data_IF_561603951339
#
_entry.id   IF_561603951339
#
_cell.length_a   1.000
_cell.length_b   1.000
_cell.length_c   1.000
_cell.angle_alpha   90.00
_cell.angle_beta   90.00
_cell.angle_gamma   90.00
#
_symmetry.space_group_name_H-M   'P 1'
#
loop_
_entity.id
_entity.type
_entity.pdbx_description
1 polymer ?
#
# COMPACT_ATOMS: atom_id res chain seq x y z
N UNK A 1 -0.11 14.11 12.66
CA UNK A 1 -0.81 13.44 14.12
C UNK A 1 -1.65 13.27 14.46
N UNK A 2 -2.05 12.29 15.01
CA UNK A 2 -3.53 11.62 15.16
C UNK A 2 -3.83 12.18 17.08
N UNK A 3 -5.23 12.37 17.23
CA UNK A 3 -5.92 12.45 18.36
C UNK A 3 -6.64 11.75 18.63
N UNK A 4 -7.47 11.25 19.93
CA UNK A 4 -8.49 10.56 19.89
C UNK A 4 -9.44 11.26 20.91
N UNK A 5 -10.31 12.03 20.62
CA UNK A 5 -10.68 13.28 21.10
C UNK A 5 -12.27 12.58 21.61
N UNK A 6 -12.90 12.81 23.22
CA UNK A 6 -13.93 11.94 23.60
C UNK A 6 -14.39 12.95 24.75
N UNK A 7 -15.91 12.83 24.52
CA UNK A 7 -16.51 13.62 25.60
C UNK A 7 -16.11 12.97 27.11
N UNK A 8 -16.54 13.51 28.32
CA UNK A 8 -16.26 12.96 29.52
C UNK A 8 -17.48 11.90 29.57
N UNK A 9 -17.17 10.54 30.16
CA UNK A 9 -18.52 9.38 30.41
C UNK A 9 -19.93 9.94 31.21
N UNK A 10 -19.41 11.74 32.08
CA UNK A 10 -19.98 11.89 32.47
C UNK A 10 -21.32 12.95 31.74
N UNK A 11 -21.11 13.02 30.22
CA UNK A 11 -21.63 14.14 29.86
C UNK A 11 -22.20 12.96 28.88
N UNK A 12 -23.88 12.69 28.74
CA UNK A 12 -24.59 12.39 27.56
C UNK A 12 -24.50 13.12 25.86
N UNK A 13 -24.76 12.15 25.44
CA UNK A 13 -24.93 12.94 23.66
C UNK A 13 -26.40 13.68 23.38
N UNK A 14 -26.46 14.67 22.86
CA UNK A 14 -27.55 15.32 23.00
C UNK A 14 -28.82 15.04 21.31
N UNK A 15 -27.46 14.43 20.55
CA UNK A 15 -28.25 13.85 18.99
C UNK A 15 -27.46 13.01 18.47
N UNK A 16 -27.36 12.96 17.31
CA UNK A 16 -26.52 11.84 16.14
C UNK A 16 -25.03 11.97 16.81
N UNK A 17 -24.48 13.08 17.49
CA UNK A 17 -23.30 13.64 17.35
C UNK A 17 -21.92 12.28 17.96
N UNK A 18 -20.71 11.90 17.63
CA UNK A 18 -20.44 10.63 18.16
C UNK A 18 -19.76 11.09 19.26
N UNK A 19 -19.68 9.86 20.42
CA UNK A 19 -18.57 10.11 21.58
C UNK A 19 -17.10 10.73 21.34
N UNK A 20 -16.89 9.73 20.46
CA UNK A 20 -15.54 9.77 20.09
C UNK A 20 -15.48 9.88 18.88
N UNK A 21 -13.89 10.81 18.34
CA UNK A 21 -13.60 11.71 17.22
C UNK A 21 -12.05 11.25 17.07
N UNK A 22 -11.75 11.44 15.74
CA UNK A 22 -10.55 11.29 15.23
C UNK A 22 -10.19 12.43 15.04
N UNK A 23 -9.37 13.03 15.92
CA UNK A 23 -8.52 14.15 15.17
C UNK A 23 -7.49 14.07 14.82
N UNK A 24 -7.43 14.43 13.21
CA UNK A 24 -5.74 14.52 11.88
C UNK A 24 -5.34 15.49 12.02
N UNK A 25 -3.75 16.01 12.17
CA UNK A 25 -3.42 17.13 12.07
C UNK A 25 -2.65 17.18 10.97
N UNK A 26 -2.58 17.73 10.04
CA UNK A 26 -1.89 17.50 8.52
C UNK A 26 -0.14 18.02 9.12
N UNK A 27 0.49 17.39 9.38
CA UNK A 27 1.77 17.59 9.28
C UNK A 27 2.99 17.59 8.64
N UNK A 28 2.89 16.39 7.52
CA UNK A 28 3.58 16.06 6.63
C UNK A 28 3.07 16.88 4.84
N UNK A 29 1.69 17.01 5.19
CA UNK A 29 0.40 17.27 3.60
C UNK A 29 0.77 18.43 4.01
N UNK A 30 0.73 19.36 4.68
CA UNK A 30 0.89 20.71 4.47
C UNK A 30 2.67 21.09 3.94
N UNK A 31 3.88 20.40 3.66
CA UNK A 31 4.70 20.56 2.95
C UNK A 31 4.36 20.20 1.12
N UNK A 32 3.92 19.38 1.16
CA UNK A 32 3.49 18.59 0.19
C UNK A 32 2.60 19.60 -1.42
N UNK A 33 1.87 20.95 -0.66
CA UNK A 33 1.24 22.33 -1.27
C UNK A 33 -0.21 21.85 -1.29
N UNK A 34 -0.57 22.92 -1.28
CA UNK A 34 -1.97 23.34 -1.39
C UNK A 34 -2.76 21.86 -2.41
N UNK A 35 -2.51 21.50 -3.39
CA UNK A 35 -2.95 20.92 -4.36
C UNK A 35 -3.09 19.50 -4.16
N UNK A 36 -1.90 18.94 -2.88
CA UNK A 36 -2.21 17.70 -2.57
C UNK A 36 -3.24 17.33 -1.93
N UNK A 37 -3.40 18.65 -0.58
CA UNK A 37 -4.22 18.84 0.38
C UNK A 37 -5.44 18.86 -0.10
N UNK A 38 -6.20 19.21 -1.25
CA UNK A 38 -7.55 19.41 -1.87
C UNK A 38 -7.59 18.06 -2.72
N UNK A 39 -6.92 17.73 -3.68
CA UNK A 39 -7.08 16.16 -4.15
C UNK A 39 -7.46 15.10 -2.36
N UNK A 40 -6.40 15.25 -1.73
CA UNK A 40 -7.08 14.06 -0.70
C UNK A 40 -7.35 14.77 0.23
N UNK A 41 -8.31 15.93 0.58
CA UNK A 41 -9.54 15.92 0.93
C UNK A 41 -10.78 15.15 0.11
N UNK A 42 -10.61 15.62 -1.00
CA UNK A 42 -11.66 15.14 -2.03
C UNK A 42 -11.64 13.93 -2.06
N UNK A 43 -10.67 12.75 -1.98
CA UNK A 43 -10.51 11.50 -2.29
C UNK A 43 -11.04 10.89 -0.31
N UNK A 44 -10.77 11.66 0.80
CA UNK A 44 -11.33 11.23 1.73
C UNK A 44 -13.07 10.99 1.96
N UNK A 45 -13.22 12.20 1.29
CA UNK A 45 -15.07 12.57 1.35
C UNK A 45 -15.49 11.83 0.10
N UNK A 46 -14.91 11.28 -0.91
CA UNK A 46 -15.58 10.26 -1.90
C UNK A 46 -15.60 8.80 -0.84
N UNK A 47 -14.68 8.86 0.06
CA UNK A 47 -14.51 7.14 0.47
C UNK A 47 -15.85 7.25 1.80
N UNK A 48 -15.69 8.30 2.56
CA UNK A 48 -16.64 8.79 3.20
C UNK A 48 -18.33 8.83 3.09
N UNK A 49 -18.32 8.89 1.92
CA UNK A 49 -20.25 9.26 1.04
C UNK A 49 -20.53 7.47 0.83
N UNK A 50 -19.03 6.85 0.15
CA UNK A 50 -19.53 5.55 -0.44
C UNK A 50 -19.27 4.50 1.10
N UNK A 51 -18.83 4.93 2.26
CA UNK A 51 -19.25 3.86 3.43
C UNK A 51 -17.83 2.62 3.19
N UNK A 52 -16.96 3.76 2.61
CA UNK A 52 -15.41 2.75 2.09
C UNK A 52 -14.14 2.87 3.22
N UNK A 53 -14.31 4.12 3.77
CA UNK A 53 -13.30 4.52 4.84
C UNK A 53 -14.10 4.91 6.09
N UNK A 54 -13.34 6.05 6.72
CA UNK A 54 -14.29 6.81 8.19
C UNK A 54 -15.03 7.38 7.68
N UNK A 55 -16.38 7.52 8.19
CA UNK A 55 -17.18 8.89 7.99
C UNK A 55 -16.37 10.25 8.25
N UNK A 56 -16.58 11.40 7.90
CA UNK A 56 -15.56 12.84 7.75
C UNK A 56 -17.27 13.68 8.40
N UNK A 57 -16.52 14.49 9.77
CA UNK A 57 -17.60 15.16 10.30
C UNK A 57 -16.96 16.97 9.99
N UNK A 58 -15.29 16.67 9.70
CA UNK A 58 -14.75 18.00 9.11
C UNK A 58 -13.75 18.51 9.08
N UNK A 59 -13.72 19.73 7.74
CA UNK A 59 -12.19 19.86 7.68
C UNK A 59 -11.74 21.18 7.96
N UNK A 60 -10.70 21.45 8.13
CA UNK A 60 -10.29 22.75 8.16
C UNK A 60 -8.44 23.02 8.02
N UNK A 61 -7.97 23.98 8.12
CA UNK A 61 -6.76 23.85 7.26
C UNK A 61 -5.59 23.23 7.97
N UNK A 62 -5.91 22.70 8.91
CA UNK A 62 -5.01 22.58 9.64
C UNK A 62 -4.43 20.75 9.73
N UNK A 63 -6.03 20.03 9.14
CA UNK A 63 -6.40 19.05 9.47
C UNK A 63 -7.89 18.56 8.79
N UNK A 64 -8.52 17.44 9.77
CA UNK A 64 -9.68 17.36 9.87
C UNK A 64 -10.16 15.96 10.88
N UNK A 65 -11.47 16.01 11.09
CA UNK A 65 -11.94 15.50 12.16
C UNK A 65 -13.08 14.10 11.00
N UNK A 66 -12.28 13.10 12.08
CA UNK A 66 -12.94 11.54 11.18
C UNK A 66 -13.63 10.49 12.72
N UNK A 67 -14.17 10.09 11.95
CA UNK A 67 -14.83 8.93 13.02
C UNK A 67 -13.66 7.96 13.05
N UNK A 68 -13.74 7.86 14.65
CA UNK A 68 -13.04 7.06 15.26
C UNK A 68 -13.46 5.51 15.18
N UNK A 69 -13.00 4.63 14.93
CA UNK A 69 -12.96 3.06 14.20
C UNK A 69 -12.52 2.31 15.42
N UNK A 70 -13.46 1.91 16.45
CA UNK A 70 -12.43 1.20 17.40
C UNK A 70 -11.93 -0.15 16.88
N UNK A 71 -11.06 -0.86 16.61
CA UNK A 71 -10.47 -1.84 15.87
C UNK A 71 -8.94 -1.61 16.70
N UNK A 72 -8.10 -2.95 15.76
CA UNK A 72 -6.78 -3.14 15.54
C UNK A 72 -6.12 -3.16 14.44
N UNK A 73 -5.12 -2.66 13.72
CA UNK A 73 -4.41 -3.31 13.08
C UNK A 73 -3.97 -4.86 12.51
N UNK A 74 -4.11 -5.10 11.90
CA UNK A 74 -3.99 -6.28 11.36
C UNK A 74 -2.07 -6.85 11.49
N UNK A 75 -1.93 -7.72 11.93
CA UNK A 75 -0.42 -8.27 12.10
C UNK A 75 0.27 -8.53 10.69
N UNK A 76 1.38 -8.63 10.45
CA UNK A 76 1.58 -9.35 9.19
C UNK A 76 1.73 -10.84 8.75
N UNK A 77 1.73 -11.79 10.29
CA UNK A 77 1.23 -13.18 9.69
C UNK A 77 -0.35 -13.54 9.81
N UNK A 78 -1.13 -12.39 10.16
CA UNK A 78 -2.71 -12.43 9.66
C UNK A 78 -3.15 -12.10 8.28
N UNK A 79 -2.24 -11.73 7.14
CA UNK A 79 -2.13 -11.63 5.82
C UNK A 79 -2.09 -12.71 5.04
N UNK A 80 -1.63 -13.64 5.77
CA UNK A 80 -1.44 -15.26 5.09
C UNK A 80 -2.70 -16.07 5.52
N UNK A 81 -3.44 -15.32 6.45
CA UNK A 81 -4.83 -16.59 7.13
C UNK A 81 -6.01 -16.70 5.56
N UNK A 82 -6.04 -17.62 5.52
CA UNK A 82 -7.17 -17.72 3.86
C UNK A 82 -8.30 -16.55 4.46
N UNK A 83 -9.24 -16.46 5.33
CA UNK A 83 -10.34 -15.52 5.74
C UNK A 83 -9.86 -14.32 5.23
N UNK A 84 -8.64 -13.28 5.92
CA UNK A 84 -8.15 -12.72 6.06
C UNK A 84 -7.98 -12.02 4.55
N UNK A 85 -6.96 -13.08 3.82
CA UNK A 85 -6.33 -13.00 2.76
C UNK A 85 -8.05 -12.52 1.67
N UNK A 86 -8.51 -13.46 1.64
CA UNK A 86 -9.90 -13.08 0.60
C UNK A 86 -10.66 -12.10 0.95
N UNK A 87 -10.87 -11.52 2.48
CA UNK A 87 -11.16 -10.35 2.44
C UNK A 87 -10.72 -9.11 2.07
N UNK A 88 -9.39 -9.39 2.19
CA UNK A 88 -8.86 -7.93 1.56
C UNK A 88 -8.73 -8.41 0.18
N UNK A 89 -8.74 -9.43 -0.57
CA UNK A 89 -8.94 -9.42 -2.31
C UNK A 89 -10.44 -8.57 -2.53
N UNK A 90 -11.50 -9.24 -1.65
CA UNK A 90 -12.67 -8.80 -1.96
C UNK A 90 -12.80 -7.15 -1.78
N UNK A 91 -11.92 -6.74 -1.00
CA UNK A 91 -11.53 -4.98 -0.22
C UNK A 91 -10.89 -4.59 -1.58
N UNK A 92 -10.14 -4.84 -1.88
CA UNK A 92 -9.11 -4.53 -2.88
C UNK A 92 -9.84 -4.19 -4.32
N UNK A 93 -10.67 -5.40 -4.65
CA UNK A 93 -11.37 -5.53 -5.43
C UNK A 93 -12.52 -4.62 -5.87
N UNK A 94 -13.61 -4.33 -5.01
CA UNK A 94 -14.22 -2.91 -4.27
C UNK A 94 -13.40 -1.40 -4.77
N UNK A 95 -12.33 -1.40 -4.16
CA UNK A 95 -11.69 -0.22 -4.42
C UNK A 95 -11.36 -0.13 -5.37
N UNK A 96 -10.14 -0.69 -6.35
CA UNK A 96 -10.46 -0.79 -7.97
C UNK A 96 -11.32 -0.67 -8.92
N UNK A 97 -12.70 -1.20 -8.43
CA UNK A 97 -14.15 -0.82 -9.15
C UNK A 97 -14.11 0.62 -9.68
N UNK A 98 -13.92 1.77 -8.17
CA UNK A 98 -14.27 2.92 -8.07
C UNK A 98 -13.89 4.26 -9.38
N UNK A 99 -14.94 4.49 -9.43
CA UNK A 99 -14.76 5.64 -10.30
C UNK A 99 -14.65 7.11 -9.61
N UNK A 100 -13.09 7.32 -9.61
CA UNK A 100 -12.84 8.85 -8.79
C UNK A 100 -12.22 10.00 -9.59
N UNK A 101 -12.73 11.09 -9.42
CA UNK A 101 -12.52 12.41 -9.98
C UNK A 101 -11.14 12.89 -10.16
N UNK A 102 -9.72 11.77 -10.51
CA UNK A 102 -8.81 11.92 -10.80
C UNK A 102 -7.90 11.89 -12.04
N UNK A 103 -7.19 12.18 -12.19
CA UNK A 103 -5.97 11.33 -13.95
C UNK A 103 -6.34 10.32 -13.62
N UNK A 104 -6.85 9.04 -14.70
CA UNK A 104 -6.82 7.93 -15.19
C UNK A 104 -5.50 7.31 -15.67
N UNK A 105 -4.23 8.79 -16.05
CA UNK A 105 -3.33 7.81 -16.95
C UNK A 105 -2.40 7.03 -15.93
N UNK A 106 -1.46 5.75 -15.87
CA UNK A 106 -1.03 5.53 -14.90
C UNK A 106 0.75 6.02 -14.57
N UNK A 107 0.63 7.34 -14.87
CA UNK A 107 1.78 7.77 -14.45
C UNK A 107 2.54 8.14 -13.24
N UNK A 108 1.77 7.86 -11.88
CA UNK A 108 2.09 7.83 -10.87
C UNK A 108 3.08 6.64 -10.18
N UNK A 109 3.19 5.87 -10.60
CA UNK A 109 4.52 4.88 -10.64
C UNK A 109 5.94 5.33 -11.23
N UNK A 110 5.80 5.26 -12.61
CA UNK A 110 7.19 5.47 -13.35
C UNK A 110 7.73 7.22 -12.91
N UNK A 111 6.59 8.09 -12.82
CA UNK A 111 7.19 9.60 -12.79
C UNK A 111 7.57 9.44 -10.91
N UNK A 112 7.35 8.57 -9.89
CA UNK A 112 7.03 8.69 -8.57
C UNK A 112 8.97 8.35 -8.69
N UNK A 113 8.98 7.19 -9.29
CA UNK A 113 10.33 6.20 -9.30
C UNK A 113 11.40 7.27 -9.98
N UNK A 114 11.11 8.10 -11.11
CA UNK A 114 12.08 8.78 -11.97
C UNK A 114 12.30 10.04 -10.63
N UNK A 115 11.64 10.60 -9.95
CA UNK A 115 11.48 11.35 -8.91
C UNK A 115 12.45 11.19 -7.84
N UNK A 116 12.17 9.86 -7.43
CA UNK A 116 13.02 9.42 -6.53
C UNK A 116 14.17 9.03 -6.78
N UNK A 117 14.60 8.33 -7.88
CA UNK A 117 15.98 7.83 -8.40
C UNK A 117 17.01 9.46 -8.70
N UNK A 118 16.24 10.44 -8.99
CA UNK A 118 16.79 12.00 -9.44
C UNK A 118 17.21 12.51 -8.22
N UNK A 119 16.47 12.21 -6.90
CA UNK A 119 16.97 12.45 -5.96
C UNK A 119 17.86 11.81 -4.94
N UNK A 120 17.77 10.58 -5.63
CA UNK A 120 18.75 9.27 -4.74
C UNK A 120 19.97 9.61 -5.57
N UNK A 121 20.45 9.87 -6.53
CA UNK A 121 21.49 10.35 -7.23
C UNK A 121 22.43 12.25 -6.57
N UNK A 122 21.51 12.66 -6.16
CA UNK A 122 21.50 13.98 -5.65
C UNK A 122 22.13 13.77 -4.16
N UNK A 123 21.75 12.63 -3.49
CA UNK A 123 21.93 12.65 -2.24
C UNK A 123 23.55 12.53 -1.10
N UNK A 124 24.30 13.53 -0.44
CA UNK A 124 25.03 12.86 0.36
C UNK A 124 24.62 12.85 1.69
N UNK A 125 25.58 11.66 2.51
CA UNK A 125 25.64 11.57 3.71
C UNK A 125 26.93 11.81 4.23
N UNK A 126 26.62 12.36 5.26
CA UNK A 126 28.40 12.83 5.94
C UNK A 126 28.61 11.60 7.12
N UNK A 127 27.30 10.76 7.28
CA UNK A 127 27.73 9.30 7.76
C UNK A 127 28.61 7.96 6.81
N UNK A 128 29.84 7.83 7.76
CA UNK A 128 30.68 6.30 6.64
C UNK A 128 29.85 5.26 6.43
N UNK A 129 28.72 5.20 7.66
CA UNK A 129 28.27 3.98 7.22
C UNK A 129 27.44 3.71 5.86
N UNK A 130 26.50 5.11 6.21
CA UNK A 130 25.27 5.11 5.55
C UNK A 130 25.83 5.32 3.95
N UNK A 131 27.25 6.52 3.68
CA UNK A 131 27.77 6.60 2.33
C UNK A 131 28.40 5.25 1.78
N UNK A 132 29.10 4.51 2.53
CA UNK A 132 29.04 2.83 2.04
C UNK A 132 27.85 2.48 1.82
N UNK A 133 26.99 2.58 2.13
CA UNK A 133 25.39 1.87 1.93
C UNK A 133 24.90 2.41 0.42
N UNK A 134 24.91 3.61 0.35
CA UNK A 134 24.14 4.41 -0.72
C UNK A 134 25.56 3.87 -2.25
N UNK A 135 26.57 3.61 -1.69
CA UNK A 135 27.70 3.74 -2.56
C UNK A 135 27.48 2.06 -2.96
N UNK A 136 26.91 1.14 -2.23
CA UNK A 136 26.47 -0.10 -2.51
C UNK A 136 25.60 0.16 -3.62
N UNK A 137 24.09 0.72 -3.48
CA UNK A 137 23.32 1.06 -4.04
C UNK A 137 23.54 1.59 -5.58
N UNK A 138 23.96 2.67 -5.30
CA UNK A 138 24.38 3.17 -6.49
C UNK A 138 25.09 1.87 -7.67
N UNK A 139 25.99 1.43 -7.59
CA UNK A 139 26.58 0.44 -7.62
C UNK A 139 25.68 -0.72 -8.64
N UNK A 140 24.49 -1.05 -8.18
CA UNK A 140 23.68 -1.64 -8.90
C UNK A 140 23.16 -1.27 -10.40
N UNK A 141 23.73 0.28 -10.56
CA UNK A 141 23.40 0.60 -11.90
C UNK A 141 21.74 1.03 -11.92
N UNK A 142 21.10 2.09 -11.01
CA UNK A 142 19.41 2.08 -10.66
C UNK A 142 18.59 2.18 -11.66
N UNK A 143 19.95 3.84 -12.49
CA UNK A 143 19.17 3.83 -13.64
C UNK A 143 19.07 2.91 -14.91
N UNK A 144 19.63 2.27 -15.13
CA UNK A 144 19.55 1.32 -16.44
C UNK A 144 18.86 -0.11 -15.71
N UNK A 145 18.68 -0.17 -14.14
CA UNK A 145 17.52 -0.83 -13.50
C UNK A 145 16.22 -0.30 -13.83
N UNK A 146 16.07 0.78 -13.72
CA UNK A 146 14.91 1.15 -13.74
C UNK A 146 14.15 1.10 -14.83
N UNK A 147 14.85 1.14 -16.20
CA UNK A 147 14.72 1.52 -17.47
C UNK A 147 14.27 0.26 -18.31
N UNK A 148 15.49 -1.34 -17.32
CA UNK A 148 14.92 -2.70 -17.60
C UNK A 148 13.69 -2.99 -17.03
N UNK A 149 13.41 -2.42 -15.88
CA UNK A 149 11.99 -2.79 -15.16
C UNK A 149 10.83 -1.93 -15.73
N UNK A 150 10.78 -0.59 -16.30
CA UNK A 150 10.17 -0.37 -17.91
C UNK A 150 9.68 -1.29 -18.32
N UNK A 151 10.81 -1.43 -19.26
CA UNK A 151 10.42 -2.33 -20.30
C UNK A 151 9.71 -3.91 -20.54
N UNK A 152 9.93 -4.47 -18.55
CA UNK A 152 9.25 -5.49 -18.95
C UNK A 152 8.16 -5.13 -18.52
N UNK A 153 7.72 -4.10 -17.70
CA UNK A 153 6.24 -3.79 -17.32
C UNK A 153 5.60 -3.29 -18.66
N UNK A 154 5.94 -2.26 -19.38
CA UNK A 154 5.38 -2.59 -20.97
C UNK A 154 4.82 -3.17 -21.74
N UNK A 155 5.71 -4.18 -21.50
CA UNK A 155 5.15 -6.06 -22.24
C UNK A 155 4.61 -6.20 -21.19
N UNK A 156 4.20 -6.13 -19.99
CA UNK A 156 3.31 -6.61 -19.24
C UNK A 156 1.96 -6.22 -19.13
N UNK A 157 0.82 -6.31 -19.62
CA UNK A 157 -0.57 -5.81 -19.56
C UNK A 157 -1.54 -5.94 -18.30
N UNK A 158 -1.44 -4.65 -18.22
CA UNK A 158 -2.42 -5.15 -16.59
C UNK A 158 -3.27 -3.50 -16.37
N UNK A 159 -5.06 -3.89 -16.06
CA UNK A 159 -5.78 -3.22 -16.10
C UNK A 159 -4.90 -1.82 -15.40
N UNK A 160 -5.55 -0.53 -15.93
CA UNK A 160 -5.64 0.64 -14.92
C UNK A 160 -6.71 0.92 -14.07
N UNK A 161 -6.38 1.04 -12.53
CA UNK A 161 -7.60 0.88 -11.69
C UNK A 161 -7.25 2.11 -11.03
N UNK A 162 -8.62 2.11 -9.72
CA UNK A 162 -8.15 3.19 -8.83
C UNK A 162 -6.95 2.46 -7.70
N UNK A 163 -6.18 2.34 -7.29
CA UNK A 163 -5.22 1.39 -6.27
C UNK A 163 -5.10 2.16 -5.21
N UNK A 164 -5.34 1.80 -4.55
CA UNK A 164 -4.46 2.31 -2.23
C UNK A 164 -3.32 2.23 -2.67
N UNK A 165 -1.96 1.69 -3.39
CA UNK A 165 -0.47 1.98 -3.67
C UNK A 165 0.23 1.81 -2.55
N UNK A 166 -0.64 1.62 -1.46
CA UNK A 166 0.15 0.76 0.28
C UNK A 166 -0.91 -0.38 1.34
N UNK A 167 -1.07 -1.09 0.41
CA UNK A 167 -1.86 -1.83 1.45
C UNK A 167 -1.53 -2.80 1.83
N UNK A 168 -0.59 -2.43 3.30
CA UNK A 168 0.32 -3.00 3.76
C UNK A 168 -0.92 -3.46 5.40
N UNK A 169 0.18 -4.49 6.22
CA UNK A 169 -1.24 -4.59 7.47
C UNK A 169 -1.23 -3.56 8.47
N UNK A 170 -0.57 -2.46 7.98
CA UNK A 170 -0.59 -1.53 8.72
C UNK A 170 -1.79 -0.52 8.45
N UNK A 171 -2.35 -0.68 7.31
CA UNK A 171 -3.28 0.05 6.79
C UNK A 171 -4.50 -0.98 6.25
N UNK A 172 -4.43 -2.00 7.60
CA UNK A 172 -5.99 -2.89 7.08
C UNK A 172 -6.34 -2.85 8.62
N UNK A 173 -7.78 -2.36 9.14
CA UNK A 173 -8.51 -3.00 9.78
C UNK A 173 -8.58 -3.70 10.29
N UNK A 174 -8.43 -4.73 11.71
CA UNK A 174 -9.96 -5.43 11.97
C UNK A 174 -10.66 -5.01 13.44
N UNK A 175 -11.90 -4.78 12.68
CA UNK A 175 -13.04 -4.07 12.99
C UNK A 175 -13.58 -5.04 14.21
N UNK A 176 -13.50 -4.17 15.82
CA UNK A 176 -13.93 -4.11 16.96
C UNK A 176 -15.62 -4.98 17.01
N UNK A 177 -15.32 -6.64 17.62
CA UNK A 177 -16.82 -7.26 17.69
C UNK A 177 -17.41 -7.79 16.64
N UNK A 178 -16.46 -7.47 15.24
CA UNK A 178 -17.12 -8.34 13.99
C UNK A 178 -15.82 -9.35 13.74
N UNK A 179 -15.02 -9.75 14.73
CA UNK A 179 -13.96 -10.90 14.65
C UNK A 179 -14.51 -12.29 13.95
N UNK A 180 -15.81 -12.52 14.39
CA UNK A 180 -16.40 -14.10 14.53
C UNK A 180 -16.81 -13.93 12.84
N UNK A 181 -17.17 -12.68 12.32
CA UNK A 181 -17.94 -12.55 11.33
C UNK A 181 -17.00 -13.48 9.75
N UNK A 182 -17.44 -14.74 8.95
CA UNK A 182 -16.75 -14.90 8.02
C UNK A 182 -16.12 -13.45 7.24
N UNK A 183 -16.85 -12.44 7.14
CA UNK A 183 -16.84 -11.23 6.06
C UNK A 183 -16.96 -10.13 6.82
N UNK A 184 -16.65 -9.19 6.15
CA UNK A 184 -17.24 -7.49 6.33
C UNK A 184 -16.46 -7.42 8.32
N UNK A 185 -15.49 -7.94 8.39
CA UNK A 185 -14.88 -7.65 9.42
C UNK A 185 -13.27 -6.53 9.22
N UNK A 186 -13.05 -6.14 7.93
CA UNK A 186 -11.94 -5.96 7.59
C UNK A 186 -12.39 -4.07 6.89
N UNK A 187 -11.28 -3.13 7.39
CA UNK A 187 -11.60 -1.72 6.49
C UNK A 187 -9.85 -1.62 5.92
N UNK A 188 -9.92 -1.17 4.88
CA UNK A 188 -8.29 -0.51 4.48
C UNK A 188 -8.68 1.40 4.78
N UNK A 189 -7.42 2.02 5.35
CA UNK A 189 -7.20 3.37 5.44
C UNK A 189 -6.08 3.27 4.98
N UNK A 190 -5.75 4.76 5.43
CA UNK A 190 -4.35 5.56 4.76
C UNK A 190 -4.62 5.46 3.40
N UNK A 191 -4.87 6.34 2.42
CA UNK A 191 -4.66 6.28 1.15
C UNK A 191 -4.14 7.40 0.74
N UNK A 192 -3.54 7.63 1.20
CA UNK A 192 -2.18 8.78 1.21
C UNK A 192 -1.56 8.54 -0.16
N UNK A 193 -1.47 7.28 -0.74
CA UNK A 193 -0.56 6.86 -1.95
C UNK A 193 -1.66 6.97 -3.14
N UNK A 194 -2.73 6.72 -2.74
CA UNK A 194 -3.83 6.08 -3.50
C UNK A 194 -3.86 7.16 -4.87
N UNK A 195 -4.06 6.06 -6.31
CA UNK A 195 -4.07 6.88 -7.27
C UNK A 195 -4.54 6.13 -8.51
N UNK A 196 -4.81 6.63 -9.43
CA UNK A 196 -5.16 5.59 -10.54
C UNK A 196 -3.57 5.03 -11.34
N UNK A 197 -3.51 3.17 -11.17
CA UNK A 197 -2.50 2.60 -11.30
C UNK A 197 -2.66 1.58 -12.03
N UNK A 198 -1.60 0.59 -12.34
CA UNK A 198 -2.20 -0.61 -12.43
C UNK A 198 -2.15 -1.68 -11.65
N UNK A 199 -3.37 -2.05 -11.57
CA UNK A 199 -3.24 -3.57 -10.55
C UNK A 199 -2.57 -4.37 -10.21
N UNK A 200 -1.87 -4.67 -11.18
CA UNK A 200 -0.20 -5.66 -10.87
C UNK A 200 0.26 -5.15 -9.83
N UNK A 201 0.67 -3.64 -9.58
CA UNK A 201 0.98 -2.95 -8.32
C UNK A 201 0.46 -3.13 -7.27
N UNK A 202 -0.98 -2.63 -7.53
CA UNK A 202 -1.71 -2.94 -6.14
C UNK A 202 -1.20 -4.23 -5.20
N UNK A 203 -1.30 -5.26 -6.09
CA UNK A 203 -1.61 -6.92 -5.61
C UNK A 203 -0.03 -7.32 -5.43
N UNK A 204 0.67 -6.73 -6.16
CA UNK A 204 2.09 -6.98 -6.40
C UNK A 204 2.80 -6.63 -4.88
N UNK A 205 2.46 -5.52 -4.92
CA UNK A 205 3.28 -4.71 -3.32
C UNK A 205 2.34 -5.11 -2.42
N UNK A 206 0.79 -5.57 -2.21
CA UNK A 206 -0.11 -6.20 -0.98
C UNK A 206 0.60 -7.50 -0.76
N UNK A 207 1.31 -8.79 -1.60
CA UNK A 207 2.15 -9.50 -1.72
C UNK A 207 3.66 -9.55 -1.04
N UNK A 208 3.91 -8.75 -1.87
CA UNK A 208 5.37 -8.16 -0.87
C UNK A 208 5.77 -7.36 0.53
N UNK A 209 4.42 -7.27 0.87
CA UNK A 209 4.07 -6.76 2.50
C UNK A 209 4.35 -7.59 3.38
N UNK A 210 3.51 -9.03 2.95
CA UNK A 210 3.92 -10.36 3.66
C UNK A 210 5.38 -10.93 3.92
N UNK A 211 5.94 -10.34 3.59
CA UNK A 211 7.59 -10.33 3.88
C UNK A 211 8.22 -9.46 4.72
N UNK A 212 7.42 -8.64 5.01
CA UNK A 212 7.89 -7.43 6.44
C UNK A 212 7.27 -7.39 7.06
N UNK A 213 7.59 -7.65 8.50
CA UNK A 213 6.73 -7.47 10.07
C UNK A 213 7.27 -6.14 10.54
N UNK A 214 6.74 -5.03 10.31
CA UNK A 214 7.04 -3.68 10.93
C UNK A 214 7.01 -3.78 12.59
N UNK A 215 6.35 -4.69 13.06
CA UNK A 215 6.45 -5.20 14.42
C UNK A 215 7.38 -5.37 15.74
N UNK A 216 8.65 -5.44 14.68
CA UNK A 216 10.39 -5.80 15.68
C UNK A 216 10.48 -4.72 16.22
N UNK A 217 10.58 -4.89 17.69
CA UNK A 217 10.81 -3.57 18.82
C UNK A 217 12.16 -3.02 19.38
N UNK A 218 13.53 -3.85 17.79
CA UNK A 218 14.54 -3.47 18.09
C UNK A 218 15.45 -2.65 16.49
N UNK A 219 15.56 -2.25 16.66
CA UNK A 219 16.46 -1.49 15.09
C UNK A 219 17.06 -3.25 14.13
N UNK A 220 16.80 -2.89 12.79
CA UNK A 220 16.23 -1.78 12.51
C UNK A 220 14.61 -1.50 12.52
N UNK A 221 13.97 -1.77 13.07
CA UNK A 221 12.54 -1.87 13.71
C UNK A 221 11.72 -2.39 12.18
N UNK A 222 12.19 -3.35 11.53
CA UNK A 222 11.47 -4.38 10.85
C UNK A 222 12.55 -5.80 10.95
N UNK A 223 11.62 -6.70 10.40
CA UNK A 223 12.27 -7.82 10.20
C UNK A 223 11.57 -8.41 8.34
N UNK A 224 12.44 -8.55 7.86
CA UNK A 224 12.75 -9.21 6.07
C UNK A 224 12.51 -10.77 6.46
N UNK A 225 11.50 -11.58 5.76
CA UNK A 225 11.70 -12.80 5.45
C UNK A 225 11.32 -13.21 4.21
N UNK A 226 12.46 -13.08 3.17
CA UNK A 226 11.80 -13.54 1.52
C UNK A 226 10.92 -14.98 1.50
N UNK A 227 10.80 -16.32 2.55
CA UNK A 227 10.25 -17.26 2.86
C UNK A 227 8.80 -16.93 2.86
N UNK A 228 8.51 -15.89 3.46
CA UNK A 228 6.89 -15.44 3.61
C UNK A 228 5.99 -14.88 2.36
N UNK A 229 6.87 -14.56 1.27
CA UNK A 229 6.10 -14.54 -0.09
C UNK A 229 5.19 -15.49 -0.19
N UNK A 230 3.82 -14.92 -0.77
CA UNK A 230 2.49 -15.99 -0.79
C UNK A 230 2.78 -17.00 -1.76
N UNK A 231 3.02 -18.57 -1.84
CA UNK A 231 3.01 -19.32 -2.14
C UNK A 231 2.04 -19.33 -3.67
N UNK A 232 2.45 -19.99 -4.85
CA UNK A 232 1.03 -19.74 -5.87
C UNK A 232 -0.26 -20.30 -5.41
N UNK A 233 -0.50 -21.09 -4.75
CA UNK A 233 -1.89 -21.51 -3.62
C UNK A 233 -2.36 -20.39 -3.19
N UNK A 234 -1.47 -19.69 -2.45
CA UNK A 234 -2.23 -18.64 -1.87
C UNK A 234 -1.95 -17.43 -2.68
N UNK A 235 -1.26 -17.58 -3.81
CA UNK A 235 -1.86 -15.87 -4.61
C UNK A 235 -2.90 -16.31 -5.34
N UNK A 236 -3.19 -17.23 -5.77
CA UNK A 236 -4.70 -17.86 -6.59
C UNK A 236 -5.61 -18.15 -5.52
N UNK A 237 -5.52 -18.17 -4.82
CA UNK A 237 -6.52 -17.73 -3.66
C UNK A 237 -6.97 -16.47 -3.25
N UNK A 238 -6.16 -15.52 -3.55
CA UNK A 238 -6.42 -14.25 -3.37
C UNK A 238 -7.01 -13.84 -4.61
N UNK A 239 -6.15 -14.45 -5.62
CA UNK A 239 -6.71 -14.00 -7.33
C UNK A 239 -8.15 -14.61 -7.53
N UNK A 240 -8.63 -15.85 -7.03
CA UNK A 240 -10.16 -15.98 -7.73
C UNK A 240 -11.01 -15.28 -6.75
N UNK A 241 -10.59 -14.96 -5.43
CA UNK A 241 -11.73 -13.62 -4.32
C UNK A 241 -11.56 -12.47 -5.21
N UNK A 242 -10.65 -12.10 -5.42
CA UNK A 242 -10.61 -10.69 -5.74
C UNK A 242 -11.30 -10.81 -7.48
N UNK A 243 -10.88 -11.51 -8.53
CA UNK A 243 -12.13 -11.50 -9.53
C UNK A 243 -13.57 -11.81 -9.37
N UNK A 244 -13.88 -12.59 -8.47
CA UNK A 244 -14.98 -13.40 -8.15
C UNK A 244 -15.89 -11.82 -7.68
N UNK A 245 -14.76 -10.76 -7.07
CA UNK A 245 -15.84 -10.04 -5.97
C UNK A 245 -15.69 -8.88 -7.29
N UNK A 246 -15.03 -8.80 -8.60
CA UNK A 246 -14.58 -7.66 -9.09
C UNK A 246 -16.30 -7.49 -10.10
N UNK A 247 -16.49 -6.36 -10.51
CA UNK A 247 -17.64 -6.19 -11.18
C UNK A 247 -17.20 -6.67 -12.77
N UNK A 248 -17.50 -7.66 -12.87
CA UNK A 248 -17.06 -8.49 -13.79
C UNK A 248 -18.40 -9.57 -14.17
N UNK A 249 -18.00 -10.43 -15.39
CA UNK A 249 -18.45 -11.94 -15.88
C UNK A 249 -17.69 -12.91 -15.22
N UNK A 250 -16.70 -12.96 -14.41
CA UNK A 250 -15.89 -14.10 -14.07
C UNK A 250 -16.59 -15.23 -13.67
N UNK A 251 -17.36 -14.87 -12.73
CA UNK A 251 -18.08 -16.08 -12.30
C UNK A 251 -18.83 -16.82 -13.15
N UNK A 252 -19.50 -16.70 -14.33
CA UNK A 252 -20.08 -17.03 -15.39
C UNK A 252 -19.46 -18.03 -16.39
N UNK A 253 -17.69 -17.95 -16.02
CA UNK A 253 -16.46 -18.36 -16.89
C UNK A 253 -16.44 -19.38 -16.72
N UNK A 254 -16.21 -20.79 -17.57
CA UNK A 254 -15.73 -22.03 -17.54
C UNK A 254 -14.73 -22.00 -16.38
N UNK A 255 -14.10 -23.25 -15.99
CA UNK A 255 -12.99 -23.34 -15.36
C UNK A 255 -11.74 -22.99 -15.59
N UNK A 256 -11.73 -23.63 -16.70
CA UNK A 256 -10.18 -23.47 -17.81
C UNK A 256 -10.13 -21.82 -18.73
N UNK A 257 -11.44 -21.14 -18.45
CA UNK A 257 -11.63 -19.65 -18.72
C UNK A 257 -10.79 -19.11 -17.18
N UNK A 258 -11.04 -19.35 -16.21
CA UNK A 258 -11.02 -19.06 -14.59
C UNK A 258 -9.41 -19.16 -14.87
N UNK A 259 -9.26 -20.58 -15.04
CA UNK A 259 -7.64 -20.90 -14.89
C UNK A 259 -6.91 -19.78 -15.59
N UNK A 260 -6.94 -19.70 -16.84
CA UNK A 260 -6.19 -18.92 -18.17
C UNK A 260 -5.68 -17.76 -17.21
N UNK A 261 -6.87 -17.26 -17.31
CA UNK A 261 -6.89 -15.49 -16.40
C UNK A 261 -5.95 -15.58 -15.23
N UNK A 262 -6.02 -16.63 -14.39
CA UNK A 262 -5.68 -16.59 -13.02
C UNK A 262 -4.17 -16.43 -13.78
N UNK A 263 -4.29 -17.58 -14.19
CA UNK A 263 -2.07 -17.99 -14.63
C UNK A 263 -1.35 -16.76 -15.08
N UNK A 264 -2.71 -15.98 -16.19
CA UNK A 264 -1.96 -14.50 -16.48
C UNK A 264 -1.86 -13.87 -15.54
N UNK A 265 -2.87 -13.30 -14.58
CA UNK A 265 -2.56 -12.90 -13.41
C UNK A 265 -1.55 -12.65 -12.51
N UNK A 266 -1.45 -14.17 -12.31
CA UNK A 266 0.04 -14.81 -11.78
C UNK A 266 1.45 -14.16 -12.30
N UNK A 267 1.53 -13.80 -13.39
CA UNK A 267 2.61 -13.47 -14.26
C UNK A 267 2.32 -11.92 -14.17
N UNK A 268 1.28 -11.14 -14.07
CA UNK A 268 1.53 -9.71 -14.43
C UNK A 268 1.37 -9.31 -12.43
N UNK A 269 0.83 -9.74 -11.94
CA UNK A 269 1.01 -9.45 -10.27
C UNK A 269 2.57 -9.43 -10.00
N UNK A 270 3.23 -10.39 -9.97
CA UNK A 270 4.56 -11.23 -9.71
C UNK A 270 6.14 -10.61 -10.83
N UNK A 271 5.65 -9.63 -12.03
CA UNK A 271 6.25 -8.76 -12.57
C UNK A 271 6.36 -7.43 -11.60
N UNK A 272 4.83 -6.68 -11.75
CA UNK A 272 4.75 -6.10 -10.74
C UNK A 272 5.52 -5.53 -9.29
N UNK A 273 5.19 -6.85 -8.59
CA UNK A 273 5.92 -7.04 -7.54
C UNK A 273 7.82 -6.78 -7.69
N UNK A 274 8.46 -6.74 -8.85
CA UNK A 274 9.66 -6.05 -9.16
C UNK A 274 9.58 -4.52 -8.74
N UNK A 275 8.24 -3.37 -9.00
CA UNK A 275 8.33 -2.47 -8.82
C UNK A 275 7.62 -1.77 -7.96
N UNK A 276 7.24 -2.67 -6.82
CA UNK A 276 7.02 -2.37 -5.91
C UNK A 276 8.32 -2.54 -4.41
N UNK A 277 8.97 -3.47 -4.95
CA UNK A 277 10.66 -3.51 -4.60
C UNK A 277 11.50 -2.04 -4.72
N UNK A 278 11.39 -2.03 -5.90
CA UNK A 278 12.32 -0.61 -6.63
C UNK A 278 11.84 0.57 -6.27
N UNK A 279 10.51 0.55 -5.96
CA UNK A 279 9.46 2.40 -5.33
C UNK A 279 10.25 1.96 -4.14
N UNK A 280 9.92 0.93 -3.14
CA UNK A 280 10.18 1.40 -1.86
C UNK A 280 11.81 1.02 -1.52
N UNK A 281 12.65 0.74 -1.96
CA UNK A 281 13.79 0.60 -2.09
C UNK A 281 14.50 2.23 -2.41
N UNK A 282 14.10 3.01 -3.11
CA UNK A 282 14.26 3.99 -3.62
C UNK A 282 13.73 5.37 -2.42
N UNK A 283 12.36 5.28 -2.34
CA UNK A 283 11.83 5.86 -1.27
C UNK A 283 12.51 5.80 0.26
N UNK A 284 12.69 4.31 0.41
CA UNK A 284 13.40 4.51 1.90
C UNK A 284 14.96 5.20 1.97
N UNK A 285 15.69 5.34 0.56
CA UNK A 285 17.02 5.83 0.81
C UNK A 285 16.65 7.06 0.81
N UNK A 286 15.65 7.39 0.26
CA UNK A 286 15.49 9.37 0.65
C UNK A 286 14.88 9.84 2.22
N UNK A 287 13.84 8.59 3.06
CA UNK A 287 13.53 8.70 3.91
C UNK A 287 14.99 8.49 5.03
N UNK A 288 15.96 8.15 4.62
CA UNK A 288 16.96 7.74 5.19
C UNK A 288 17.56 9.66 5.48
N UNK A 289 17.42 9.93 4.80
CA UNK A 289 18.20 11.73 4.48
C UNK A 289 17.24 12.67 5.36
N UNK A 290 15.88 12.43 4.98
CA UNK A 290 14.72 13.66 5.47
C UNK A 290 14.04 13.21 6.42
N UNK A 291 13.72 11.61 6.72
CA UNK A 291 12.92 11.47 7.80
C UNK A 291 13.41 12.05 9.09
N UNK A 292 12.55 11.76 10.05
CA UNK A 292 12.64 12.56 11.49
C UNK A 292 12.36 11.24 12.41
N UNK A 293 11.32 9.85 12.18
CA UNK A 293 11.17 8.66 12.41
C UNK A 293 12.40 7.85 12.65
N UNK A 294 12.65 7.05 14.06
CA UNK A 294 13.78 6.66 13.90
C UNK A 294 13.36 5.00 13.07
N UNK A 295 13.73 4.64 11.96
CA UNK A 295 13.79 3.10 11.10
C UNK A 295 15.13 2.89 10.46
N UNK A 296 15.20 1.77 10.33
CA UNK A 296 16.43 1.43 9.63
C UNK A 296 16.51 1.25 8.00
N UNK A 297 15.76 2.69 7.45
CA UNK A 297 15.42 3.24 6.02
C UNK A 297 16.81 2.18 5.19
N UNK A 298 18.33 2.36 5.76
CA UNK A 298 19.38 2.06 4.60
C UNK A 298 19.44 0.35 4.58
N UNK A 299 18.78 -0.48 5.99
CA UNK A 299 18.54 -1.53 5.60
C UNK A 299 17.27 -2.19 5.31
N UNK A 300 16.58 -1.28 5.10
CA UNK A 300 15.26 -1.73 4.42
C UNK A 300 15.65 -1.49 3.22
N UNK A 301 15.84 -0.37 2.22
CA UNK A 301 16.77 -0.20 0.88
C UNK A 301 17.19 -1.47 0.57
N UNK A 302 18.27 -1.70 1.37
CA UNK A 302 18.81 -3.17 1.11
C UNK A 302 18.09 -4.27 0.88
N UNK A 303 17.20 -4.58 1.67
CA UNK A 303 16.22 -5.77 1.85
C UNK A 303 14.98 -5.26 0.87
N UNK A 304 15.04 -4.32 0.67
CA UNK A 304 13.71 -4.52 -0.61
C UNK A 304 14.45 -4.69 -2.15
N UNK A 305 15.95 -3.86 -2.32
CA UNK A 305 16.84 -4.17 -3.38
C UNK A 305 17.19 -5.54 -3.60
N UNK A 306 17.57 -6.38 -2.42
CA UNK A 306 18.09 -8.01 -2.52
C UNK A 306 16.42 -8.65 -2.97
N UNK A 307 15.63 -8.58 -2.39
CA UNK A 307 14.24 -9.17 -2.93
C UNK A 307 13.73 -8.82 -4.40
N UNK A 308 13.72 -7.70 -5.05
CA UNK A 308 14.07 -7.06 -6.10
C UNK A 308 14.88 -8.35 -6.88
N UNK A 309 16.11 -8.42 -7.13
CA UNK A 309 17.05 -9.17 -7.60
C UNK A 309 17.08 -10.73 -7.35
N UNK A 310 16.07 -10.57 -6.57
CA UNK A 310 16.06 -12.27 -5.95
C UNK A 310 14.71 -12.64 -6.97
N UNK A 311 14.01 -12.13 -6.38
CA UNK A 311 12.33 -11.94 -7.33
C UNK A 311 12.47 -12.09 -8.79
N UNK A 312 13.69 -11.13 -9.69
CA UNK A 312 14.25 -10.96 -10.93
C UNK A 312 14.52 -12.30 -11.38
N UNK A 313 15.51 -12.93 -10.58
CA UNK A 313 16.06 -14.40 -11.23
C UNK A 313 15.04 -15.39 -10.76
N UNK A 314 13.99 -15.64 -9.83
CA UNK A 314 13.08 -16.57 -9.92
C UNK A 314 11.64 -16.19 -11.09
N UNK A 315 11.87 -15.02 -11.85
CA UNK A 315 11.20 -15.16 -13.40
C UNK A 315 11.91 -14.76 -13.98
N UNK A 316 13.33 -14.87 -14.18
CA UNK A 316 13.85 -15.27 -15.45
C UNK A 316 14.07 -14.24 -16.39
N UNK A 317 14.05 -13.07 -15.64
CA UNK A 317 13.83 -11.26 -16.26
C UNK A 317 14.97 -10.87 -16.16
#
# INVERSE_FOLDING_TARGET
>A
MLFQCSLPDTLATVGDEPRKVLLRLYGAILKMGAEAMVLESVMFAILAERSLGPKLYGIFPQGRLEEFIPSRRLDTEELSLPDISAEIAEKMATFHGMKMPFNKEPKWLFGTMEKYLNQVLRIKFTGETRAKQLHRFLGYNLPLELESLRSLLESTPSPVVFCHNDCQEGNVLLLEGRENNEKQKLMLIDFEYSSYNYRGFDIGNHFCEWMYDYNYEKYPFFRANILKYPTKKQQLHFISNYLAAFPNEYENLSNEEKSVIEEEMLVEINRFALASHFFWGLWSIIQAKISSIEFGYMDYAQARFDAYFDQKRKLGV
#
